data_IF_796162801419
#
_entry.id   IF_796162801419
#
_cell.length_a   1.000
_cell.length_b   1.000
_cell.length_c   1.000
_cell.angle_alpha   90.00
_cell.angle_beta   90.00
_cell.angle_gamma   90.00
#
_symmetry.space_group_name_H-M   'P 1'
#
loop_
_entity.id
_entity.type
_entity.pdbx_description
1 polymer ?
#
# COMPACT_ATOMS: atom_id res chain seq x y z
N UNK A 1 9.28 -1.40 -3.34
CA UNK A 1 10.28 -0.55 -3.43
C UNK A 1 11.54 -0.49 -3.71
N UNK A 2 11.67 -1.19 -2.72
CA UNK A 2 13.27 -1.81 -2.45
C UNK A 2 13.86 -2.09 -3.65
N UNK A 3 13.19 -3.06 -4.55
CA UNK A 3 13.94 -4.31 -5.15
C UNK A 3 14.36 -3.12 -6.75
N UNK A 4 12.87 -2.25 -6.86
CA UNK A 4 13.35 -1.47 -8.16
C UNK A 4 14.17 -0.45 -8.29
N UNK A 5 14.03 0.61 -6.68
CA UNK A 5 15.39 1.45 -6.99
C UNK A 5 16.58 0.75 -6.44
N UNK A 6 17.22 -0.41 -6.39
CA UNK A 6 18.42 -1.02 -6.03
C UNK A 6 18.43 -1.46 -7.36
N UNK A 7 17.81 -2.04 -8.35
CA UNK A 7 18.02 -2.67 -10.03
C UNK A 7 18.44 -1.00 -10.66
N UNK A 8 17.76 -0.14 -10.39
CA UNK A 8 17.56 1.38 -11.18
C UNK A 8 18.77 2.11 -10.96
N UNK A 9 19.40 1.61 -9.77
CA UNK A 9 20.75 2.43 -9.49
C UNK A 9 21.84 1.49 -9.16
N UNK A 10 21.86 0.96 -10.00
CA UNK A 10 23.33 -0.14 -10.64
C UNK A 10 22.92 -1.69 -9.12
N UNK A 11 22.09 -2.14 -9.44
CA UNK A 11 21.75 -3.17 -8.45
C UNK A 11 22.58 -3.19 -7.08
N UNK A 12 23.35 -4.17 -7.64
CA UNK A 12 23.84 -5.01 -5.73
C UNK A 12 25.03 -3.71 -4.98
N UNK A 13 25.62 -2.70 -6.21
CA UNK A 13 26.31 -1.94 -5.58
C UNK A 13 25.26 -0.44 -5.14
N UNK A 14 24.30 -0.81 -4.84
CA UNK A 14 23.67 0.36 -4.08
C UNK A 14 23.33 -0.25 -2.90
N UNK A 15 23.52 -1.17 -2.49
CA UNK A 15 23.60 -1.76 -0.81
C UNK A 15 25.05 -0.98 0.25
N UNK A 16 26.16 -0.70 -0.85
CA UNK A 16 27.09 0.36 0.06
C UNK A 16 26.47 1.17 0.69
N UNK A 17 26.12 2.28 -0.34
CA UNK A 17 25.36 3.28 0.19
C UNK A 17 24.91 3.36 0.56
N UNK A 18 23.76 2.28 0.52
CA UNK A 18 22.32 2.13 2.02
C UNK A 18 22.90 1.55 3.02
N UNK A 19 23.67 0.44 3.02
CA UNK A 19 24.27 0.42 4.24
C UNK A 19 24.58 0.85 5.06
N UNK A 20 25.58 2.23 4.50
CA UNK A 20 26.10 3.45 5.06
C UNK A 20 25.24 4.35 5.83
N UNK A 21 24.00 4.37 4.82
CA UNK A 21 22.81 5.60 5.30
C UNK A 21 22.11 4.72 6.47
N UNK A 22 21.77 3.16 6.24
CA UNK A 22 21.52 2.80 7.81
C UNK A 22 22.20 2.71 8.69
N UNK A 23 23.22 2.77 8.92
CA UNK A 23 24.35 2.63 9.81
C UNK A 23 24.27 4.28 10.51
N UNK A 24 24.47 5.25 9.66
CA UNK A 24 24.88 6.93 10.24
C UNK A 24 23.25 7.50 10.35
N UNK A 25 22.54 7.17 9.79
CA UNK A 25 21.14 8.23 9.43
C UNK A 25 19.54 7.19 10.28
N UNK A 26 19.78 5.94 9.40
CA UNK A 26 18.67 5.24 10.04
C UNK A 26 18.57 4.91 10.88
N UNK A 27 19.72 3.77 11.78
CA UNK A 27 19.48 3.38 13.55
C UNK A 27 19.81 4.12 13.80
N UNK A 28 20.25 5.05 13.99
CA UNK A 28 20.88 6.12 14.91
C UNK A 28 19.37 7.10 15.24
N UNK A 29 18.65 7.61 14.17
CA UNK A 29 16.75 7.93 14.22
C UNK A 29 16.54 7.08 15.34
N UNK A 30 15.95 6.17 14.31
CA UNK A 30 15.48 5.10 14.71
C UNK A 30 15.51 4.39 16.31
N UNK A 31 16.92 4.83 17.09
CA UNK A 31 17.28 4.66 18.46
C UNK A 31 16.78 5.52 19.14
N UNK A 32 16.99 6.53 18.33
CA UNK A 32 16.55 8.08 19.22
C UNK A 32 14.92 7.86 19.50
N UNK A 33 14.15 7.38 18.57
CA UNK A 33 12.74 7.54 18.60
C UNK A 33 12.34 6.41 19.57
N UNK A 34 13.40 4.97 19.83
CA UNK A 34 12.45 4.52 20.71
C UNK A 34 12.82 4.78 22.29
N UNK A 35 14.19 5.25 22.54
CA UNK A 35 14.90 5.74 23.34
C UNK A 35 14.09 6.91 24.30
N UNK A 36 13.77 7.28 23.74
CA UNK A 36 12.89 8.98 23.63
C UNK A 36 11.55 8.35 24.62
N UNK A 37 10.82 7.77 23.66
CA UNK A 37 9.54 6.71 23.77
C UNK A 37 9.71 5.96 25.31
N UNK A 38 10.55 5.12 25.66
CA UNK A 38 10.58 4.13 26.82
C UNK A 38 11.14 5.50 27.89
N UNK A 39 11.58 6.21 27.97
CA UNK A 39 12.26 7.38 28.90
C UNK A 39 10.75 7.72 29.19
N UNK A 40 10.41 8.85 28.57
CA UNK A 40 9.36 9.57 28.75
C UNK A 40 7.55 8.76 28.94
N UNK A 41 7.72 7.63 28.47
CA UNK A 41 6.21 6.63 28.27
C UNK A 41 5.22 7.79 28.26
N UNK A 42 5.25 8.55 27.10
CA UNK A 42 4.59 9.57 26.69
C UNK A 42 3.74 9.78 24.88
N UNK A 43 2.72 9.48 25.05
CA UNK A 43 2.58 9.59 23.89
C UNK A 43 3.06 10.85 22.79
N UNK A 44 3.05 11.02 21.33
CA UNK A 44 3.69 11.91 20.82
C UNK A 44 3.31 13.70 20.85
N UNK A 45 2.09 13.61 21.06
CA UNK A 45 1.32 14.98 21.73
C UNK A 45 2.14 15.55 22.66
N UNK A 46 1.84 15.11 23.66
CA UNK A 46 2.60 14.85 25.26
C UNK A 46 4.18 15.28 25.68
N UNK A 47 4.63 14.33 24.60
CA UNK A 47 6.20 14.20 24.65
C UNK A 47 6.83 15.96 24.08
N UNK A 48 6.35 16.42 23.40
CA UNK A 48 7.04 18.05 22.93
C UNK A 48 6.55 18.93 24.00
N UNK A 49 5.86 18.57 24.64
CA UNK A 49 4.95 19.29 25.62
C UNK A 49 6.29 19.25 26.85
N UNK A 50 7.10 18.43 27.35
CA UNK A 50 7.81 18.05 28.19
C UNK A 50 9.29 18.13 27.69
N UNK A 51 9.72 18.14 26.31
CA UNK A 51 10.88 18.41 26.11
C UNK A 51 10.82 20.04 25.54
N UNK A 52 10.27 20.40 24.58
CA UNK A 52 10.39 21.61 24.48
C UNK A 52 9.19 22.32 23.75
N UNK A 53 8.17 22.83 24.38
CA UNK A 53 6.52 23.35 24.11
C UNK A 53 6.42 24.46 23.13
N UNK A 54 7.87 24.84 22.06
CA UNK A 54 7.73 25.16 20.99
C UNK A 54 7.55 24.58 19.47
N UNK A 55 7.65 23.25 20.24
CA UNK A 55 8.01 22.23 19.17
C UNK A 55 6.66 21.03 19.42
N UNK A 56 5.44 22.02 20.04
CA UNK A 56 4.23 21.20 20.31
C UNK A 56 3.65 20.74 19.26
N UNK A 57 3.70 21.85 17.83
CA UNK A 57 2.64 21.30 16.51
C UNK A 57 3.69 20.15 15.79
N UNK A 58 4.77 19.60 16.07
CA UNK A 58 5.33 18.57 15.73
C UNK A 58 4.23 17.35 15.98
N UNK A 59 3.58 17.57 16.98
CA UNK A 59 2.83 16.01 17.55
C UNK A 59 1.39 16.14 16.52
N UNK A 60 1.00 17.20 16.57
CA UNK A 60 -0.20 17.39 15.49
C UNK A 60 0.07 16.80 14.48
N UNK A 61 1.52 17.28 13.67
CA UNK A 61 1.78 17.54 12.04
C UNK A 61 1.40 15.81 12.14
N UNK A 62 2.16 14.82 12.97
CA UNK A 62 2.50 13.41 12.72
C UNK A 62 1.08 12.87 12.89
N UNK A 63 -0.08 13.38 13.91
CA UNK A 63 -1.31 12.50 13.65
C UNK A 63 -1.82 13.24 12.31
N UNK A 64 -1.77 14.05 11.46
CA UNK A 64 -2.64 14.49 10.50
C UNK A 64 -1.75 13.37 9.41
N UNK A 65 -0.08 13.47 9.50
CA UNK A 65 0.34 12.86 8.41
C UNK A 65 -0.31 11.06 8.63
N UNK A 66 -0.15 10.49 10.07
CA UNK A 66 -0.93 9.38 10.25
C UNK A 66 -1.98 9.22 9.73
N UNK A 67 -2.66 9.99 9.68
CA UNK A 67 -4.54 9.73 8.85
C UNK A 67 -4.61 9.69 7.54
N UNK A 68 -3.61 10.57 6.77
CA UNK A 68 -3.75 10.28 5.35
C UNK A 68 -2.76 8.74 5.17
N UNK A 69 -2.19 8.64 5.68
CA UNK A 69 -1.05 7.19 5.32
C UNK A 69 -2.13 6.05 5.54
N UNK A 70 -2.79 6.34 7.01
CA UNK A 70 -4.04 5.67 7.26
C UNK A 70 -4.41 5.21 6.17
N UNK A 71 -5.30 6.28 5.39
CA UNK A 71 -6.44 6.13 4.16
C UNK A 71 -5.76 5.46 3.06
N UNK A 72 -4.71 5.83 2.58
CA UNK A 72 -3.74 5.47 1.55
C UNK A 72 -3.50 3.79 1.70
N UNK A 73 -2.97 3.25 2.71
CA UNK A 73 -2.04 2.00 3.01
C UNK A 73 -3.66 0.89 3.14
N UNK A 74 -4.43 1.60 4.23
CA UNK A 74 -5.93 0.78 3.51
C UNK A 74 -6.34 0.54 2.55
N UNK A 75 -6.45 1.06 1.47
CA UNK A 75 -6.46 1.00 0.45
C UNK A 75 -5.86 -0.23 -0.51
N UNK A 76 -4.64 -0.27 -0.17
CA UNK A 76 -3.68 -0.73 -0.92
C UNK A 76 -4.12 -2.53 -0.21
N UNK A 77 -3.77 -2.21 1.16
CA UNK A 77 -4.67 -3.72 1.59
C UNK A 77 -6.04 -4.28 1.14
N UNK A 78 -6.75 -3.40 0.63
CA UNK A 78 -8.15 -3.86 0.25
C UNK A 78 -8.14 -4.08 -1.15
N UNK A 79 -7.17 -3.57 -1.36
CA UNK A 79 -6.62 -4.68 -2.98
C UNK A 79 -6.08 -5.97 -2.68
N UNK A 80 -5.36 -5.94 -1.87
CA UNK A 80 -5.02 -6.73 -1.92
C UNK A 80 -5.72 -8.19 -1.24
N UNK A 81 -6.72 -7.82 -0.50
CA UNK A 81 -7.54 -8.70 0.53
C UNK A 81 -8.64 -9.25 -1.17
N UNK A 82 -8.84 -8.26 -1.75
CA UNK A 82 -9.68 -8.77 -3.08
C UNK A 82 -8.77 -9.65 -3.82
N UNK A 83 -7.43 -9.40 -3.98
CA UNK A 83 -7.37 -10.46 -4.78
C UNK A 83 -7.11 -11.67 -3.68
N UNK A 84 -7.26 -11.88 -2.89
CA UNK A 84 -7.16 -13.13 -1.85
C UNK A 84 -8.29 -13.45 -1.59
N UNK A 85 -9.45 -12.77 -1.94
CA UNK A 85 -10.40 -13.26 -2.33
C UNK A 85 -11.01 -13.87 -3.49
N UNK A 86 -10.68 -13.34 -4.65
CA UNK A 86 -10.78 -13.67 -6.08
C UNK A 86 -9.68 -15.49 -5.60
N UNK A 87 -8.56 -15.11 -5.55
CA UNK A 87 -8.03 -16.53 -5.71
C UNK A 87 -8.77 -17.63 -5.12
N UNK A 88 -9.32 -17.20 -3.97
CA UNK A 88 -9.58 -18.49 -3.09
C UNK A 88 -10.95 -19.28 -3.83
N UNK A 89 -11.77 -18.49 -4.31
CA UNK A 89 -13.03 -18.43 -4.93
C UNK A 89 -12.59 -19.33 -6.53
N UNK A 90 -11.80 -18.94 -7.02
CA UNK A 90 -11.34 -19.47 -8.41
C UNK A 90 -10.15 -20.85 -7.81
N UNK A 91 -9.92 -21.51 -6.30
CA UNK A 91 -9.49 -22.58 -6.33
C UNK A 91 -9.43 -23.87 -6.95
N UNK A 92 -10.73 -23.56 -7.82
CA UNK A 92 -10.94 -24.90 -8.27
C UNK A 92 -11.65 -24.57 -10.38
N UNK A 93 -10.74 -23.36 -10.31
CA UNK A 93 -10.98 -22.81 -11.90
C UNK A 93 -9.63 -21.72 -12.26
N UNK A 94 -9.79 -21.64 -13.31
CA UNK A 94 -8.75 -20.67 -14.30
C UNK A 94 -8.45 -19.51 -12.93
N UNK A 95 -7.31 -18.71 -12.57
CA UNK A 95 -7.44 -17.54 -12.26
C UNK A 95 -7.84 -16.61 -13.42
N UNK A 96 -8.54 -15.15 -12.36
CA UNK A 96 -9.19 -14.63 -13.30
C UNK A 96 -8.10 -13.69 -14.34
N UNK A 97 -6.92 -13.20 -13.82
CA UNK A 97 -6.11 -12.75 -14.39
C UNK A 97 -4.76 -13.26 -15.28
N UNK A 98 -5.29 -14.65 -15.82
CA UNK A 98 -4.35 -15.67 -16.46
C UNK A 98 -4.81 -15.49 -18.12
N UNK A 99 -5.99 -15.40 -18.02
CA UNK A 99 -6.75 -15.48 -19.81
C UNK A 99 -7.60 -14.28 -20.02
N UNK A 100 -7.42 -13.81 -21.69
CA UNK A 100 -7.82 -12.71 -22.07
C UNK A 100 -9.34 -12.98 -22.07
N UNK A 101 -10.21 -14.38 -22.16
CA UNK A 101 -11.62 -14.29 -21.89
C UNK A 101 -12.06 -14.21 -21.09
N UNK A 102 -12.60 -12.78 -20.68
CA UNK A 102 -13.28 -12.22 -19.96
C UNK A 102 -13.96 -10.61 -20.18
N UNK A 103 -15.15 -10.18 -19.82
CA UNK A 103 -15.72 -9.31 -19.76
C UNK A 103 -15.35 -7.66 -19.59
N UNK A 104 -14.72 -7.88 -18.78
CA UNK A 104 -13.21 -6.68 -18.52
C UNK A 104 -12.37 -6.36 -19.85
N UNK A 105 -11.77 -7.32 -20.16
CA UNK A 105 -10.64 -7.31 -21.52
C UNK A 105 -11.31 -6.60 -22.38
N UNK A 106 -9.99 -5.89 -23.26
CA UNK A 106 -10.06 -5.59 -24.40
C UNK A 106 -9.73 -6.41 -25.69
N UNK A 107 -9.76 -5.98 -27.07
CA UNK A 107 -9.12 -6.56 -28.08
C UNK A 107 -8.05 -6.92 -28.20
N UNK A 108 -7.17 -5.22 -27.44
CA UNK A 108 -5.73 -5.70 -27.03
C UNK A 108 -5.01 -6.19 -26.63
N UNK A 109 -6.00 -7.37 -25.43
CA UNK A 109 -5.53 -8.03 -24.69
C UNK A 109 -4.61 -9.50 -24.87
N UNK A 110 -3.57 -9.67 -25.04
CA UNK A 110 -2.71 -11.10 -25.15
C UNK A 110 -1.75 -11.87 -24.41
N UNK A 111 -2.52 -12.98 -23.87
CA UNK A 111 -1.93 -14.00 -23.13
C UNK A 111 -0.47 -13.95 -23.53
N UNK A 112 0.03 -14.02 -21.84
CA UNK A 112 1.67 -14.26 -21.57
C UNK A 112 2.90 -15.15 -22.68
N UNK A 113 2.05 -16.07 -23.02
CA UNK A 113 2.33 -17.32 -24.22
C UNK A 113 2.14 -17.27 -25.47
N UNK A 114 1.71 -16.22 -26.09
CA UNK A 114 1.91 -15.51 -27.07
C UNK A 114 3.05 -14.83 -27.76
N UNK A 115 3.25 -14.86 -28.53
CA UNK A 115 4.28 -13.72 -29.36
C UNK A 115 3.67 -12.25 -29.56
N UNK A 116 3.98 -11.33 -28.93
CA UNK A 116 3.87 -9.85 -29.18
C UNK A 116 3.78 -9.63 -30.61
N UNK A 117 3.26 -9.52 -31.09
CA UNK A 117 2.77 -8.94 -32.46
C UNK A 117 2.49 -7.31 -32.79
N UNK A 118 1.96 -6.61 -32.00
CA UNK A 118 1.42 -5.27 -31.83
C UNK A 118 2.18 -5.01 -30.32
N UNK A 119 3.10 -3.76 -30.36
CA UNK A 119 3.86 -3.31 -29.52
C UNK A 119 2.71 -2.31 -28.34
N UNK A 120 1.42 -2.40 -28.98
CA UNK A 120 0.45 -1.36 -27.82
C UNK A 120 -0.53 -2.74 -27.36
N UNK A 121 -0.30 -4.13 -26.95
CA UNK A 121 -0.52 -5.04 -26.82
C UNK A 121 -0.54 -5.06 -24.85
N UNK A 122 -1.57 -5.31 -24.42
CA UNK A 122 -1.94 -5.38 -23.02
C UNK A 122 -1.42 -6.91 -22.33
N UNK A 123 -1.41 -6.50 -21.18
CA UNK A 123 -1.00 -8.19 -20.27
C UNK A 123 -2.73 -8.94 -20.02
N UNK A 124 -2.78 -9.95 -19.38
CA UNK A 124 -4.32 -9.76 -18.74
C UNK A 124 -4.14 -9.08 -17.13
N UNK A 125 -3.06 -9.80 -16.86
CA UNK A 125 -3.02 -9.24 -15.66
C UNK A 125 -2.94 -7.30 -15.16
N UNK A 126 -1.93 -6.87 -16.09
CA UNK A 126 -2.38 -5.88 -16.40
C UNK A 126 -3.80 -4.74 -16.34
N UNK A 127 -4.61 -5.53 -17.27
CA UNK A 127 -5.97 -5.03 -17.76
C UNK A 127 -7.17 -5.64 -16.64
N UNK A 128 -6.60 -6.93 -15.99
CA UNK A 128 -7.61 -7.36 -14.76
C UNK A 128 -7.11 -6.24 -13.69
N UNK A 129 -6.77 -5.74 -13.23
CA UNK A 129 -5.96 -4.44 -12.44
C UNK A 129 -6.26 -3.56 -12.73
N UNK A 130 -5.98 -2.63 -13.94
CA UNK A 130 -6.57 -1.65 -14.48
C UNK A 130 -8.15 -1.25 -14.66
N UNK A 131 -8.59 -2.20 -15.51
CA UNK A 131 -10.21 -2.32 -15.53
C UNK A 131 -10.99 -3.08 -14.78
N UNK A 132 -11.08 -4.30 -14.20
CA UNK A 132 -11.75 -4.90 -13.26
C UNK A 132 -11.51 -4.12 -11.61
N UNK A 133 -10.01 -4.38 -11.32
CA UNK A 133 -10.09 -3.81 -10.16
C UNK A 133 -10.30 -2.26 -9.76
N UNK A 134 -9.67 -1.58 -10.60
CA UNK A 134 -9.25 -0.56 -10.62
C UNK A 134 -11.12 0.74 -11.12
N UNK A 135 -11.34 -0.07 -11.78
CA UNK A 135 -12.00 0.64 -13.40
C UNK A 135 -11.77 1.94 -13.65
N UNK A 136 -10.52 1.87 -13.69
CA UNK A 136 -9.59 3.46 -14.10
C UNK A 136 -10.02 3.84 -15.36
N UNK A 137 -10.48 2.96 -16.33
CA UNK A 137 -11.53 3.47 -17.69
C UNK A 137 -12.16 3.72 -17.51
N UNK A 138 -13.34 4.44 -16.14
CA UNK A 138 -14.35 5.04 -15.60
C UNK A 138 -13.96 6.81 -15.99
N UNK A 139 -13.17 6.18 -15.13
CA UNK A 139 -12.38 7.78 -14.33
C UNK A 139 -11.41 8.80 -15.49
N UNK A 140 -11.97 9.88 -15.96
CA UNK A 140 -11.36 10.75 -17.09
C UNK A 140 -10.29 11.90 -16.96
N UNK A 141 -9.70 11.38 -15.25
CA UNK A 141 -8.45 12.21 -14.92
C UNK A 141 -9.34 12.03 -13.50
N UNK A 142 -8.47 13.36 -12.54
CA UNK A 142 -8.01 13.49 -11.45
C UNK A 142 -9.62 14.39 -10.87
N UNK A 143 -10.47 15.31 -11.89
CA UNK A 143 -11.58 15.92 -12.23
C UNK A 143 -12.43 15.02 -11.97
N UNK A 144 -12.55 14.17 -12.50
CA UNK A 144 -13.60 13.13 -13.05
C UNK A 144 -13.29 11.79 -12.27
N UNK A 145 -13.26 11.34 -10.83
CA UNK A 145 -12.97 10.07 -10.45
C UNK A 145 -13.87 9.05 -11.35
N UNK A 146 -14.89 9.01 -11.47
CA UNK A 146 -15.85 8.10 -11.54
C UNK A 146 -16.20 7.70 -10.51
N UNK A 147 -17.38 6.45 -10.59
CA UNK A 147 -18.06 6.09 -9.59
C UNK A 147 -17.19 5.17 -8.17
N UNK A 148 -17.49 4.90 -7.28
CA UNK A 148 -16.98 3.97 -6.51
C UNK A 148 -17.32 2.49 -6.66
N UNK A 149 -15.98 1.69 -6.55
CA UNK A 149 -16.16 0.27 -6.76
C UNK A 149 -17.25 -0.47 -5.71
N UNK A 150 -18.27 -1.05 -5.53
CA UNK A 150 -18.47 -1.14 -4.26
C UNK A 150 -18.30 -2.23 -3.54
N UNK A 151 -17.46 -3.27 -4.43
CA UNK A 151 -17.05 -4.53 -4.21
C UNK A 151 -16.02 -4.10 -3.49
N UNK A 152 -14.78 -2.76 -4.04
CA UNK A 152 -13.46 -2.62 -2.81
C UNK A 152 -13.83 -1.99 -2.17
N UNK A 153 -14.84 -1.17 -1.57
CA UNK A 153 -15.53 -0.51 -0.70
C UNK A 153 -15.29 -1.45 -0.09
N UNK A 154 -16.15 -2.63 -0.10
CA UNK A 154 -16.32 -3.62 1.36
C UNK A 154 -15.57 -3.96 1.60
N UNK A 155 -14.11 -4.42 0.59
CA UNK A 155 -12.69 -5.02 1.36
C UNK A 155 -12.58 -4.50 2.32
N UNK A 156 -12.37 -2.65 1.51
CA UNK A 156 -11.53 -1.57 2.39
C UNK A 156 -12.08 -1.94 4.02
N UNK A 157 -13.76 -1.29 3.84
CA UNK A 157 -14.78 -1.78 5.07
C UNK A 157 -14.09 -2.75 6.24
N UNK A 158 -14.18 -4.13 5.42
CA UNK A 158 -13.95 -5.23 6.21
C UNK A 158 -11.89 -5.17 6.81
N UNK A 159 -11.13 -4.47 6.45
CA UNK A 159 -10.02 -4.00 6.14
C UNK A 159 -9.62 -2.99 7.93
N UNK A 160 -10.77 -2.00 7.87
CA UNK A 160 -11.01 -1.13 9.13
C UNK A 160 -11.54 -1.90 10.41
N UNK A 161 -12.78 -2.64 9.91
CA UNK A 161 -13.12 -3.42 10.96
C UNK A 161 -12.01 -4.56 11.33
N UNK A 162 -11.19 -5.56 10.76
CA UNK A 162 -10.03 -6.03 11.27
C UNK A 162 -9.27 -5.06 12.17
N UNK A 163 -9.04 -4.05 11.54
CA UNK A 163 -7.69 -2.94 12.20
C UNK A 163 -8.49 -2.34 13.30
N UNK A 164 -9.47 -2.37 13.54
CA UNK A 164 -10.09 -1.72 14.56
C UNK A 164 -10.55 -2.79 16.15
N UNK A 165 -10.71 -4.02 15.70
CA UNK A 165 -10.96 -5.35 16.72
C UNK A 165 -9.63 -5.65 16.91
N UNK A 166 -8.55 -5.43 16.04
CA UNK A 166 -6.96 -5.62 16.54
C UNK A 166 -6.17 -4.62 17.45
N UNK A 167 -6.94 -3.26 17.93
CA UNK A 167 -6.57 -2.18 18.16
C UNK A 167 -7.67 -1.99 19.38
N UNK A 168 -8.86 -2.17 19.74
CA UNK A 168 -9.86 -1.81 20.79
C UNK A 168 -9.87 -2.49 22.01
N UNK A 169 -8.68 -3.42 21.88
CA UNK A 169 -8.58 -4.04 23.59
C UNK A 169 -6.91 -3.13 24.42
N UNK A 170 -6.74 -2.54 23.07
CA UNK A 170 -4.82 -1.62 22.98
C UNK A 170 -4.17 -2.15 22.75
N UNK A 171 -2.81 -1.91 23.41
CA UNK A 171 -1.81 -2.93 22.93
C UNK A 171 -1.43 -4.10 23.42
N UNK A 172 -2.42 -4.66 24.48
CA UNK A 172 -2.17 -5.68 24.88
C UNK A 172 -3.16 -6.81 24.55
N UNK A 173 -3.35 -6.60 23.18
CA UNK A 173 -4.08 -7.72 22.03
C UNK A 173 -3.63 -7.16 20.56
N UNK A 174 -2.77 -6.01 20.88
CA UNK A 174 -1.91 -6.27 19.49
C UNK A 174 -0.51 -7.09 18.83
N UNK A 175 -0.20 -7.67 20.39
CA UNK A 175 1.23 -8.28 20.45
C UNK A 175 0.56 -10.36 20.68
#
# INVERSE_FOLDING_TARGET
RFPYICYQNGGGAFLIPYCVMLLFGGLPLFFLELALGQYHRCGCLTLWKRICPALKGVGYAICMIDIYMGMYYNTIIGWAVYYLIASLASINSVLPWTSCDNEWNTPLCTPVTSPQTNPNSSTPAKEFFERNVLEQHKSNGLDDMGPIKPSLALCVFGVFVLVYFSLWKGVRSAG
#
